data_IF_412962643604
#
_entry.id   IF_412962643604
#
_cell.length_a   1.000
_cell.length_b   1.000
_cell.length_c   1.000
_cell.angle_alpha   90.00
_cell.angle_beta   90.00
_cell.angle_gamma   90.00
#
_symmetry.space_group_name_H-M   'P 1'
#
loop_
_entity.id
_entity.type
_entity.pdbx_description
1 polymer ?
#
# COMPACT_ATOMS: atom_id res chain seq x y z
N UNK A 1 19.57 19.13 -8.11
CA UNK A 1 19.46 18.18 -7.34
C UNK A 1 17.90 18.89 -5.92
N UNK A 2 16.92 18.24 -6.04
CA UNK A 2 15.93 18.65 -5.57
C UNK A 2 15.92 18.33 -4.14
N UNK A 3 15.97 19.05 -2.80
CA UNK A 3 15.76 18.85 -1.62
C UNK A 3 14.36 18.79 -0.77
N UNK A 4 13.95 17.87 0.07
CA UNK A 4 12.91 18.15 0.48
C UNK A 4 12.82 17.83 2.22
N UNK A 5 12.05 18.30 2.66
CA UNK A 5 12.18 17.73 3.98
C UNK A 5 11.89 16.45 4.69
N UNK A 6 10.93 15.69 3.77
CA UNK A 6 10.15 14.87 3.96
C UNK A 6 10.34 13.85 2.87
N UNK A 7 10.97 12.64 2.38
CA UNK A 7 10.49 11.73 1.35
C UNK A 7 9.95 10.33 1.94
N UNK A 8 8.59 10.46 1.13
CA UNK A 8 8.10 8.77 1.26
C UNK A 8 8.21 8.13 0.34
N UNK A 9 8.83 6.45 0.92
CA UNK A 9 8.54 5.60 -0.23
C UNK A 9 7.43 5.02 -0.39
N UNK A 10 7.47 4.56 -1.47
CA UNK A 10 5.89 3.48 -1.05
C UNK A 10 4.35 4.57 -1.10
N UNK A 11 3.48 4.57 -1.91
CA UNK A 11 2.22 4.83 -2.22
C UNK A 11 0.92 3.79 -1.89
N UNK A 12 1.06 3.02 -0.93
CA UNK A 12 -0.15 2.16 -0.29
C UNK A 12 -0.28 2.83 0.41
N UNK A 13 -1.80 2.19 1.11
CA UNK A 13 -2.23 3.00 2.06
C UNK A 13 -1.58 3.55 3.38
N UNK A 14 -0.57 3.10 3.68
CA UNK A 14 -0.10 3.70 5.05
C UNK A 14 0.75 4.95 4.56
N UNK A 15 1.98 5.12 3.06
CA UNK A 15 2.20 6.15 2.94
C UNK A 15 0.98 7.61 2.51
N UNK A 16 0.25 6.60 1.76
CA UNK A 16 -0.59 7.96 1.58
C UNK A 16 -1.75 8.55 2.48
N UNK A 17 -1.80 7.77 3.48
CA UNK A 17 -2.76 8.40 5.12
C UNK A 17 -1.62 8.96 5.61
N UNK A 18 0.00 8.60 5.38
CA UNK A 18 0.84 9.41 6.28
C UNK A 18 0.72 10.76 5.73
N UNK A 19 0.54 11.04 4.18
CA UNK A 19 0.80 12.30 3.46
C UNK A 19 -0.75 13.12 3.49
N UNK A 20 -1.96 12.27 3.88
CA UNK A 20 -3.21 12.87 3.78
C UNK A 20 -3.07 13.56 5.57
N UNK A 21 -2.62 12.98 6.58
CA UNK A 21 -2.42 13.49 7.50
C UNK A 21 -1.52 14.22 8.05
N UNK A 22 -0.24 14.17 7.19
CA UNK A 22 0.38 15.62 7.33
C UNK A 22 -0.16 17.24 6.98
N UNK A 23 -0.93 16.53 5.86
CA UNK A 23 -1.85 18.14 5.54
C UNK A 23 -2.69 18.21 6.91
N UNK A 24 -3.55 17.53 6.62
CA UNK A 24 -4.41 17.95 8.24
C UNK A 24 -3.97 18.38 9.34
N UNK A 25 -2.74 17.98 9.31
CA UNK A 25 -1.68 18.64 10.54
C UNK A 25 -0.95 20.24 10.42
N UNK A 26 -1.50 19.93 8.80
CA UNK A 26 -0.72 21.76 8.72
C UNK A 26 0.69 21.60 8.54
N UNK A 27 1.33 20.62 7.90
CA UNK A 27 2.78 20.44 8.01
C UNK A 27 3.30 21.28 6.76
N UNK A 28 3.83 21.91 6.52
CA UNK A 28 4.00 23.34 5.86
C UNK A 28 5.58 22.81 4.64
N UNK A 29 6.36 21.69 5.68
CA UNK A 29 7.58 21.74 4.85
C UNK A 29 7.63 21.06 3.23
N UNK A 30 8.05 21.16 2.10
CA UNK A 30 7.64 20.30 1.10
C UNK A 30 8.63 18.91 1.05
N UNK A 31 7.76 18.16 0.59
CA UNK A 31 7.55 16.85 0.64
C UNK A 31 7.27 16.14 -0.40
N UNK A 32 8.50 14.99 -0.85
CA UNK A 32 8.35 14.26 -2.07
C UNK A 32 7.56 12.37 -1.95
N UNK A 33 7.07 12.02 -2.61
CA UNK A 33 6.32 10.85 -2.64
C UNK A 33 7.14 9.92 -3.61
N UNK A 34 7.71 8.60 -3.26
CA UNK A 34 8.44 7.87 -4.48
C UNK A 34 7.49 6.66 -4.48
N UNK A 35 7.25 6.34 -5.49
CA UNK A 35 6.91 4.95 -5.74
C UNK A 35 7.14 4.20 -7.14
N UNK A 36 7.33 2.71 -6.90
CA UNK A 36 7.90 1.98 -7.89
C UNK A 36 6.89 1.60 -8.97
N UNK A 37 5.53 1.92 -8.49
CA UNK A 37 4.64 2.02 -9.50
C UNK A 37 3.73 2.88 -10.14
N UNK A 38 3.65 2.65 -11.19
CA UNK A 38 2.90 3.38 -12.25
C UNK A 38 1.97 4.52 -11.38
N UNK A 39 1.30 4.50 -10.45
CA UNK A 39 0.36 4.75 -9.63
C UNK A 39 -0.17 4.43 -8.08
N UNK A 40 -0.63 5.01 -7.05
CA UNK A 40 -0.86 4.76 -5.69
C UNK A 40 -1.55 3.21 -5.39
N UNK A 41 -1.51 2.57 -4.69
CA UNK A 41 -1.80 1.43 -4.09
C UNK A 41 -1.22 0.23 -3.37
N UNK A 42 -0.19 0.08 -3.61
CA UNK A 42 0.57 -1.10 -3.14
C UNK A 42 -0.19 -2.25 -2.96
N UNK A 43 -0.40 -2.92 -1.97
CA UNK A 43 -1.34 -4.31 -1.55
C UNK A 43 -2.07 -4.12 -2.01
N UNK A 44 -3.26 -2.32 -2.11
CA UNK A 44 -4.60 -2.68 -3.19
C UNK A 44 -4.34 -1.86 -4.40
N UNK A 45 -3.50 -1.99 -4.84
CA UNK A 45 -3.02 -1.65 -6.44
C UNK A 45 -3.91 -2.35 -7.12
N UNK A 46 -4.55 -1.75 -8.13
CA UNK A 46 -5.69 -2.20 -9.46
C UNK A 46 -4.79 -2.36 -10.72
N UNK A 47 -4.98 -3.19 -11.46
CA UNK A 47 -4.14 -3.39 -12.62
C UNK A 47 -5.22 -2.53 -13.85
N UNK A 48 -4.29 -1.38 -14.65
CA UNK A 48 -4.94 -0.94 -15.73
C UNK A 48 -4.31 -1.09 -17.11
N UNK A 49 -5.03 -1.67 -17.74
CA UNK A 49 -5.08 -1.91 -19.24
C UNK A 49 -3.97 -0.99 -20.28
N UNK A 50 -2.98 -0.83 -21.18
CA UNK A 50 -2.41 -0.26 -21.63
C UNK A 50 -2.78 -0.12 -22.93
N UNK A 51 -3.76 -1.00 -23.53
CA UNK A 51 -4.63 -0.94 -24.52
C UNK A 51 -6.00 -0.32 -24.79
N UNK A 52 -6.20 -0.45 -23.58
CA UNK A 52 -8.16 -0.03 -23.25
C UNK A 52 -7.88 0.45 -21.38
N UNK A 53 -7.89 1.90 -21.62
CA UNK A 53 -8.33 2.33 -20.32
C UNK A 53 -9.57 2.30 -19.58
N UNK A 54 -10.40 1.54 -20.03
CA UNK A 54 -11.53 1.60 -19.47
C UNK A 54 -11.20 -0.14 -18.17
N UNK A 55 -10.64 -0.90 -19.31
CA UNK A 55 -10.56 -2.25 -18.45
C UNK A 55 -9.39 -1.62 -17.02
N UNK A 56 -10.02 -2.13 -15.96
CA UNK A 56 -9.14 -2.22 -14.48
C UNK A 56 -9.82 -3.31 -13.82
N UNK A 57 -8.89 -3.90 -12.75
CA UNK A 57 -9.37 -5.16 -12.02
C UNK A 57 -8.19 -4.73 -11.03
N UNK A 58 -9.00 -5.18 -9.55
CA UNK A 58 -8.63 -5.10 -8.64
C UNK A 58 -7.30 -6.64 -8.95
N UNK A 59 -5.88 -6.66 -8.72
CA UNK A 59 -5.32 -7.74 -8.59
C UNK A 59 -4.27 -7.92 -7.40
N UNK A 60 -4.55 -6.94 -6.10
CA UNK A 60 -4.59 -6.87 -4.96
C UNK A 60 -5.10 -7.01 -3.76
N UNK A 61 -5.67 -6.78 -2.78
CA UNK A 61 -6.79 -6.72 -1.82
C UNK A 61 -7.77 -6.40 -2.43
N UNK A 62 -9.23 -6.81 -2.66
CA UNK A 62 -10.56 -6.90 -3.47
C UNK A 62 -11.15 -5.77 -2.24
N UNK A 63 -10.64 -5.45 -0.81
CA UNK A 63 -11.56 -5.24 0.33
C UNK A 63 -10.51 -4.83 1.46
N UNK A 64 -10.74 -3.87 1.94
CA UNK A 64 -10.39 -3.99 3.64
C UNK A 64 -11.12 -4.13 5.18
N UNK A 65 -10.59 -4.57 5.87
CA UNK A 65 -11.50 -4.43 7.32
C UNK A 65 -11.22 -3.56 7.81
N UNK A 66 -12.17 -2.56 8.32
CA UNK A 66 -11.99 -1.32 9.33
C UNK A 66 -13.02 -1.73 10.24
N UNK A 67 -12.26 -1.58 11.57
CA UNK A 67 -12.62 -1.63 12.88
C UNK A 67 -13.84 -1.02 13.22
N UNK A 68 -14.98 -1.39 14.01
CA UNK A 68 -15.91 -0.76 14.28
C UNK A 68 -15.77 0.72 15.42
N UNK A 69 -14.79 0.51 15.89
CA UNK A 69 -14.01 1.71 16.33
C UNK A 69 -12.64 2.11 15.93
N UNK A 70 -13.02 2.97 15.00
CA UNK A 70 -11.55 3.91 14.35
C UNK A 70 -10.94 4.94 15.34
N UNK A 71 -9.88 4.38 15.31
CA UNK A 71 -9.27 6.52 15.80
C UNK A 71 -9.55 7.20 15.46
N UNK A 72 -10.09 8.78 15.68
CA UNK A 72 -10.79 9.87 15.25
C UNK A 72 -9.68 10.29 14.12
N UNK A 73 -8.68 10.11 13.80
CA UNK A 73 -7.55 10.44 12.83
C UNK A 73 -7.35 9.39 11.74
N UNK A 74 -7.84 7.98 12.02
CA UNK A 74 -8.36 7.76 10.85
C UNK A 74 -9.68 7.45 10.26
N UNK A 75 -10.56 7.62 11.21
CA UNK A 75 -11.87 8.14 10.79
C UNK A 75 -12.29 9.31 9.76
N UNK A 76 -11.50 10.86 10.35
CA UNK A 76 -11.32 11.53 9.45
C UNK A 76 -10.14 11.21 8.73
N UNK A 77 -9.68 10.52 8.08
CA UNK A 77 -9.31 10.62 6.87
C UNK A 77 -9.83 9.83 5.76
N UNK A 78 -11.14 8.83 6.20
CA UNK A 78 -11.85 7.70 5.39
C UNK A 78 -12.99 8.42 5.05
N UNK A 79 -13.60 9.74 6.00
CA UNK A 79 -15.08 10.25 5.92
C UNK A 79 -14.96 11.17 4.85
N UNK A 80 -13.98 11.66 4.05
CA UNK A 80 -14.29 12.42 2.93
C UNK A 80 -14.22 11.32 1.39
N UNK A 81 -13.41 10.25 1.63
CA UNK A 81 -14.04 8.97 0.90
C UNK A 81 -15.32 8.57 0.66
N UNK A 82 -15.66 8.24 1.79
CA UNK A 82 -17.13 7.81 2.54
C UNK A 82 -18.14 8.49 1.48
N UNK A 83 -18.05 9.62 1.41
CA UNK A 83 -18.45 10.79 1.34
C UNK A 83 -19.12 10.86 0.01
N UNK A 84 -17.58 10.92 -0.63
CA UNK A 84 -17.35 10.93 -2.24
C UNK A 84 -17.81 9.87 -3.05
N UNK A 85 -18.18 8.35 -2.12
CA UNK A 85 -17.99 7.54 -2.29
C UNK A 85 -17.42 6.21 -3.08
N UNK A 86 -15.90 7.30 -2.69
CA UNK A 86 -14.77 6.55 -3.31
C UNK A 86 -14.30 4.78 -1.99
N UNK A 87 -14.70 5.14 -1.29
CA UNK A 87 -14.96 4.35 -0.08
C UNK A 87 -16.05 3.71 0.35
N UNK A 88 -16.64 2.53 -0.18
CA UNK A 88 -18.05 1.57 0.12
C UNK A 88 -17.97 0.67 1.10
N UNK A 89 -19.03 0.32 1.87
CA UNK A 89 -18.81 -0.64 2.48
C UNK A 89 -19.85 -1.87 1.83
N UNK A 90 -18.84 -2.94 1.98
CA UNK A 90 -19.37 -4.61 1.32
C UNK A 90 -20.53 -4.90 2.38
N UNK A 91 -21.43 -5.59 1.72
CA UNK A 91 -22.28 -6.36 2.52
C UNK A 91 -21.79 -7.69 2.22
N UNK A 92 -21.09 -8.53 2.90
CA UNK A 92 -20.36 -9.78 2.17
C UNK A 92 -21.30 -10.93 3.79
N UNK A 93 -21.22 -12.15 2.63
CA UNK A 93 -21.39 -13.58 3.88
C UNK A 93 -20.12 -13.98 3.11
N UNK A 94 -19.14 -14.10 3.96
CA UNK A 94 -17.71 -15.38 4.29
C UNK A 94 -18.48 -16.69 4.50
N UNK A 95 -18.49 -17.72 3.11
CA UNK A 95 -18.44 -18.86 3.37
C UNK A 95 -17.16 -19.96 3.50
N UNK A 96 -17.11 -20.84 4.40
CA UNK A 96 -16.79 -22.09 3.41
C UNK A 96 -16.43 -23.07 2.85
N UNK A 97 -15.95 -23.52 1.92
CA UNK A 97 -17.10 -24.85 1.11
C UNK A 97 -15.83 -25.61 1.08
N UNK A 98 -15.71 -27.16 1.40
CA UNK A 98 -15.38 -28.16 0.69
C UNK A 98 -14.62 -28.72 -0.08
N UNK A 99 -13.86 -29.12 -0.89
CA UNK A 99 -13.28 -29.77 -2.08
C UNK A 99 -14.75 -30.41 -2.83
N UNK A 100 -15.59 -30.47 -2.34
CA UNK A 100 -16.73 -31.05 -2.83
C UNK A 100 -18.05 -29.97 -3.46
N UNK A 101 -17.59 -28.66 -2.75
CA UNK A 101 -18.37 -27.22 -3.10
C UNK A 101 -19.43 -27.15 -2.12
N UNK A 102 -19.27 -27.71 -0.77
CA UNK A 102 -20.00 -28.37 0.31
C UNK A 102 -20.25 -26.61 0.73
N UNK A 103 -20.90 -25.95 0.93
CA UNK A 103 -21.04 -25.31 2.95
C UNK A 103 -20.76 -25.90 3.63
N UNK A 104 -19.44 -25.73 4.58
CA UNK A 104 -19.07 -26.78 5.62
C UNK A 104 -19.13 -25.30 6.32
N UNK A 105 -18.86 -24.69 6.84
CA UNK A 105 -19.17 -23.18 7.91
C UNK A 105 -19.77 -22.31 7.09
N UNK A 106 -20.23 -21.04 7.68
CA UNK A 106 -20.85 -20.18 7.54
C UNK A 106 -20.10 -19.26 8.64
N UNK A 107 -18.86 -18.78 8.78
CA UNK A 107 -17.91 -18.26 9.20
C UNK A 107 -18.57 -16.80 9.87
N UNK A 108 -18.84 -16.75 11.39
CA UNK A 108 -19.18 -15.34 12.04
C UNK A 108 -18.09 -15.12 12.33
N UNK A 109 -17.88 -14.13 11.79
CA UNK A 109 -16.64 -13.03 12.02
C UNK A 109 -15.28 -13.56 12.11
N UNK A 110 -14.85 -13.13 11.44
CA UNK A 110 -13.49 -12.57 10.96
C UNK A 110 -12.67 -12.62 12.92
N UNK A 111 -11.46 -13.55 13.23
CA UNK A 111 -11.45 -12.93 15.11
C UNK A 111 -11.13 -11.31 15.16
N UNK A 112 -11.13 -10.47 13.93
CA UNK A 112 -11.50 -9.26 14.60
C UNK A 112 -13.02 -8.48 14.13
N UNK A 113 -13.67 -8.30 14.95
CA UNK A 113 -14.10 -7.20 14.93
C UNK A 113 -14.26 -5.80 13.54
N UNK A 114 -15.35 -5.95 12.79
CA UNK A 114 -15.21 -5.02 11.57
C UNK A 114 -16.36 -5.17 10.54
N UNK A 115 -16.29 -3.89 10.05
CA UNK A 115 -16.50 -4.39 8.13
C UNK A 115 -15.86 -4.07 7.25
N UNK A 116 -16.61 -4.49 5.85
CA UNK A 116 -15.62 -4.83 4.95
C UNK A 116 -16.16 -3.49 4.06
N UNK A 117 -15.14 -2.45 3.41
CA UNK A 117 -15.16 -1.88 2.37
C UNK A 117 -14.06 -2.12 1.66
N UNK A 118 -14.78 -1.20 -0.06
CA UNK A 118 -13.96 -1.82 -0.89
C UNK A 118 -13.93 0.17 -1.28
N UNK A 119 -13.09 0.22 -2.88
CA UNK A 119 -12.58 1.50 -3.59
C UNK A 119 -13.54 1.09 -4.36
N UNK A 120 -14.35 2.30 -5.17
CA UNK A 120 -14.72 2.51 -6.33
C UNK A 120 -14.49 3.88 -7.08
N UNK A 121 -14.03 3.16 -7.96
CA UNK A 121 -14.29 2.49 -9.36
C UNK A 121 -13.24 0.88 -8.76
N UNK A 122 -12.84 1.46 -8.13
CA UNK A 122 -11.06 0.08 -8.06
C UNK A 122 -10.56 0.43 -6.51
N UNK A 123 -9.98 -0.60 -6.19
CA UNK A 123 -9.33 -0.35 -4.62
C UNK A 123 -8.10 0.82 -4.36
N UNK A 124 -7.43 0.78 -5.75
CA UNK A 124 -6.42 1.78 -5.96
C UNK A 124 -7.36 3.30 -6.02
N UNK A 125 -8.35 3.40 -5.72
CA UNK A 125 -9.03 4.64 -5.89
C UNK A 125 -8.73 5.50 -4.20
N UNK A 126 -8.63 4.57 -3.20
CA UNK A 126 -8.63 4.58 -2.11
C UNK A 126 -7.48 5.54 -1.95
N UNK A 127 -6.50 5.15 -2.62
CA UNK A 127 -4.83 5.57 -2.27
C UNK A 127 -4.86 6.72 -2.98
N UNK A 128 -5.71 6.75 -4.22
CA UNK A 128 -5.72 8.34 -4.95
C UNK A 128 -6.60 9.04 -4.26
N UNK A 129 -7.69 8.61 -3.46
CA UNK A 129 -8.34 9.94 -2.98
C UNK A 129 -8.05 10.27 -1.44
N UNK A 130 -6.93 9.26 -1.15
CA UNK A 130 -6.06 9.78 0.11
C UNK A 130 -4.73 10.78 -0.37
N UNK A 131 -4.62 10.84 -1.54
CA UNK A 131 -3.32 11.98 -1.90
C UNK A 131 -3.99 13.24 -2.48
N UNK A 132 -5.43 12.99 -3.19
CA UNK A 132 -5.92 14.20 -3.34
C UNK A 132 -6.20 14.97 -2.09
N UNK A 133 -6.29 14.51 -1.07
CA UNK A 133 -6.64 15.14 0.17
C UNK A 133 -4.90 16.47 0.78
N UNK A 134 -3.92 15.68 0.49
CA UNK A 134 -2.94 16.33 0.24
C UNK A 134 -2.36 17.63 -0.53
N UNK A 135 -1.80 18.55 -0.21
CA UNK A 135 -1.41 19.98 -0.64
C UNK A 135 -0.98 19.89 -1.97
N UNK A 136 -1.00 21.29 -3.02
CA UNK A 136 -0.06 21.03 -4.04
C UNK A 136 1.70 21.23 -4.06
N UNK A 137 2.28 20.98 -2.48
CA UNK A 137 3.84 21.17 -1.92
C UNK A 137 4.18 19.27 -2.13
N UNK A 138 3.12 18.57 -2.22
CA UNK A 138 3.76 17.27 -2.73
C UNK A 138 3.77 17.10 -4.33
N UNK A 139 5.45 16.50 -4.17
CA UNK A 139 6.02 16.12 -5.47
C UNK A 139 5.50 14.67 -5.54
N UNK A 140 5.10 14.23 -6.96
CA UNK A 140 4.86 12.81 -6.47
C UNK A 140 6.05 11.99 -7.76
N UNK A 141 6.52 11.28 -7.81
CA UNK A 141 7.86 10.44 -8.19
C UNK A 141 6.94 8.83 -8.74
N UNK A 142 6.09 8.41 -9.35
CA UNK A 142 5.67 7.37 -10.07
C UNK A 142 6.88 6.79 -10.99
N UNK A 143 6.69 4.98 -11.14
CA UNK A 143 7.67 4.32 -11.66
C UNK A 143 9.16 4.67 -11.84
N UNK A 144 9.28 5.00 -10.34
CA UNK A 144 10.69 5.51 -9.41
C UNK A 144 10.76 4.81 -8.76
N UNK A 145 11.92 3.40 -9.14
CA UNK A 145 12.35 2.52 -7.52
C UNK A 145 13.63 2.99 -7.49
N UNK A 146 13.56 3.24 -5.98
CA UNK A 146 14.99 3.58 -5.25
C UNK A 146 15.22 2.50 -5.32
N UNK A 147 16.61 2.60 -5.15
CA UNK A 147 17.45 1.21 -5.17
C UNK A 147 18.61 1.78 -4.06
N UNK A 148 19.38 2.65 -3.75
CA UNK A 148 20.43 3.14 -3.11
C UNK A 148 20.15 4.50 -2.43
N UNK A 149 20.48 3.86 -1.13
CA UNK A 149 20.19 4.84 0.16
C UNK A 149 21.31 5.58 0.27
N UNK A 150 22.10 6.44 0.30
CA UNK A 150 23.19 6.77 1.39
C UNK A 150 22.83 7.83 2.56
N UNK A 151 23.25 7.76 3.87
CA UNK A 151 22.94 8.62 4.97
C UNK A 151 24.26 9.11 5.03
N UNK A 152 24.19 10.72 5.44
CA UNK A 152 24.90 11.39 6.06
C UNK A 152 24.42 12.05 7.39
N UNK A 153 25.60 12.70 8.19
CA UNK A 153 24.39 13.42 9.68
C UNK A 153 23.71 14.67 8.89
N UNK A 154 23.71 15.02 7.73
CA UNK A 154 22.75 15.91 7.61
C UNK A 154 21.23 15.61 6.95
N UNK A 155 21.37 14.27 5.84
CA UNK A 155 20.86 14.24 5.07
C UNK A 155 20.43 12.85 4.62
N UNK A 156 19.62 12.24 4.00
CA UNK A 156 19.89 10.90 3.11
C UNK A 156 19.45 11.37 2.02
N UNK A 157 20.55 10.68 1.15
CA UNK A 157 20.34 10.77 -0.57
C UNK A 157 19.36 9.05 -1.34
N UNK A 158 18.46 9.48 -1.64
CA UNK A 158 18.49 8.51 -2.43
C UNK A 158 18.33 8.41 -4.04
N UNK A 159 18.87 7.36 -4.76
CA UNK A 159 18.87 7.00 -6.47
C UNK A 159 18.16 6.11 -6.98
N UNK A 160 17.75 5.80 -7.65
CA UNK A 160 17.66 4.57 -8.65
C UNK A 160 18.41 3.99 -9.07
N UNK A 161 18.14 2.35 -9.83
CA UNK A 161 19.58 2.22 -10.30
C UNK A 161 20.20 2.31 -10.97
N UNK A 162 20.02 3.25 -11.84
CA UNK A 162 21.36 3.98 -12.64
C UNK A 162 21.55 5.35 -12.38
N UNK A 163 21.27 5.54 -11.18
CA UNK A 163 21.96 6.41 -10.52
C UNK A 163 21.46 8.10 -11.54
N UNK A 164 20.78 8.11 -12.36
CA UNK A 164 20.58 8.96 -12.66
C UNK A 164 19.42 9.87 -12.63
N UNK A 165 18.17 9.54 -11.60
CA UNK A 165 17.40 9.87 -10.72
C UNK A 165 17.99 10.01 -9.10
N UNK A 166 18.12 11.20 -8.59
CA UNK A 166 17.97 11.59 -7.22
C UNK A 166 17.85 12.79 -6.54
N UNK A 167 17.69 12.39 -5.28
CA UNK A 167 16.53 13.23 -4.15
C UNK A 167 17.55 13.01 -2.74
N UNK A 168 17.31 14.55 -2.41
CA UNK A 168 17.77 14.75 -0.82
C UNK A 168 16.52 14.94 -0.04
N UNK A 169 16.57 14.35 1.10
CA UNK A 169 15.79 14.29 2.19
C UNK A 169 16.44 14.69 3.51
N UNK A 170 15.89 15.40 4.84
CA UNK A 170 16.11 15.61 5.98
C UNK A 170 15.83 14.36 6.39
N UNK A 171 14.34 13.93 6.31
CA UNK A 171 13.64 12.50 6.87
C UNK A 171 13.33 11.42 5.77
N UNK A 172 13.09 10.71 5.76
CA UNK A 172 12.69 9.33 5.01
C UNK A 172 11.94 8.78 6.27
N UNK A 173 10.70 7.68 5.57
CA UNK A 173 9.95 7.12 5.68
C UNK A 173 9.62 5.93 4.95
N UNK A 174 9.95 5.07 5.23
CA UNK A 174 9.68 3.80 4.54
C UNK A 174 8.29 3.00 4.27
N UNK A 175 7.25 3.53 3.96
CA UNK A 175 5.74 3.51 4.19
C UNK A 175 5.90 1.68 3.69
N UNK A 176 6.85 0.78 3.30
CA UNK A 176 6.65 -0.51 3.08
C UNK A 176 8.47 -1.05 3.53
N UNK A 177 7.93 -2.38 3.69
CA UNK A 177 9.37 -3.27 4.00
C UNK A 177 10.61 -3.50 2.79
N UNK A 178 10.27 -2.99 1.61
CA UNK A 178 11.27 -3.57 0.80
C UNK A 178 12.32 -3.28 0.68
N UNK A 179 13.05 -2.19 1.10
CA UNK A 179 14.30 -1.55 0.98
C UNK A 179 15.23 -1.58 2.68
N UNK A 180 14.24 -2.39 3.52
CA UNK A 180 14.40 -2.60 4.99
C UNK A 180 14.79 -4.17 5.03
N UNK A 181 13.67 -4.99 4.38
CA UNK A 181 13.30 -6.54 4.95
C UNK A 181 14.51 -7.39 3.81
N UNK A 182 15.16 -8.14 4.22
CA UNK A 182 16.00 -9.07 3.70
C UNK A 182 15.25 -10.01 2.38
N UNK A 183 13.92 -10.01 2.63
CA UNK A 183 12.76 -10.95 1.25
C UNK A 183 13.50 -9.84 -0.37
N UNK A 184 13.85 -8.72 0.32
CA UNK A 184 14.44 -7.56 -1.46
C UNK A 184 15.65 -8.36 -2.02
N UNK A 185 15.80 -9.55 -1.17
CA UNK A 185 16.99 -10.14 -2.00
C UNK A 185 16.94 -11.16 -2.54
N UNK A 186 16.05 -12.06 -2.30
CA UNK A 186 15.53 -12.84 -3.02
C UNK A 186 14.53 -12.24 -4.29
N UNK A 187 13.27 -11.24 -4.01
CA UNK A 187 12.47 -10.34 -4.82
C UNK A 187 13.08 -9.55 -5.96
N UNK A 188 14.29 -8.86 -5.82
CA UNK A 188 14.60 -8.60 -6.72
C UNK A 188 16.29 -8.77 -7.26
N UNK A 189 16.28 -9.89 -6.57
CA UNK A 189 17.98 -9.72 -6.76
C UNK A 189 18.94 -9.14 -6.40
N UNK A 190 18.51 -8.09 -5.61
CA UNK A 190 19.78 -7.81 -4.76
C UNK A 190 20.87 -8.72 -3.79
N UNK A 191 21.83 -7.64 -3.67
CA UNK A 191 22.93 -8.52 -2.98
C UNK A 191 23.11 -7.79 -2.01
N UNK A 192 22.69 -6.73 -0.97
CA UNK A 192 21.98 -6.35 0.20
C UNK A 192 20.85 -5.64 0.14
N UNK A 193 20.53 -5.48 1.68
CA UNK A 193 19.52 -4.39 1.85
C UNK A 193 19.66 -3.39 2.04
N UNK A 194 19.06 -2.30 1.03
CA UNK A 194 18.98 -1.07 1.38
C UNK A 194 19.61 -0.15 2.46
N UNK A 195 18.21 -0.55 3.31
CA UNK A 195 18.76 0.72 4.52
C UNK A 195 19.97 -0.28 5.41
N UNK A 196 20.44 -1.06 5.28
CA UNK A 196 21.62 -1.76 5.91
C UNK A 196 22.51 -1.34 5.64
N UNK A 197 22.73 -1.08 3.95
CA UNK A 197 23.63 -0.79 3.63
C UNK A 197 24.33 0.93 3.82
N UNK A 198 22.99 1.47 3.91
CA UNK A 198 23.37 3.05 4.19
C UNK A 198 23.75 2.92 5.84
N UNK A 199 22.87 2.50 6.35
CA UNK A 199 23.01 2.44 8.32
C UNK A 199 23.39 1.27 8.73
N UNK A 200 24.81 0.31 8.92
CA UNK A 200 25.11 -0.68 9.39
C UNK A 200 24.80 -1.00 10.63
N UNK A 201 24.68 -2.28 10.86
CA UNK A 201 24.19 -2.72 12.65
C UNK A 201 25.66 -2.35 13.35
N UNK A 202 24.99 -1.65 14.30
CA UNK A 202 25.83 -0.95 15.21
C UNK A 202 25.48 0.13 15.57
N UNK A 203 24.97 0.91 14.19
CA UNK A 203 25.79 2.77 13.83
C UNK A 203 24.12 3.06 14.68
N UNK A 204 23.15 2.61 15.09
CA UNK A 204 21.69 2.87 15.55
C UNK A 204 20.87 1.79 16.01
N UNK A 205 21.29 1.93 17.44
CA UNK A 205 20.84 0.73 18.11
C UNK A 205 18.72 0.45 17.94
N UNK A 206 18.43 1.79 17.86
CA UNK A 206 17.08 1.62 18.05
C UNK A 206 16.42 1.45 16.84
N UNK A 207 17.32 1.72 15.20
CA UNK A 207 16.89 1.34 14.10
C UNK A 207 17.02 -0.39 14.12
N UNK A 208 18.03 -1.25 14.83
CA UNK A 208 18.26 -2.26 15.04
C UNK A 208 17.31 -3.35 15.67
N UNK A 209 17.20 -2.70 16.39
CA UNK A 209 15.52 -2.88 17.41
C UNK A 209 14.18 -3.27 16.51
N UNK A 210 14.04 -2.14 15.72
CA UNK A 210 12.77 -2.23 15.12
C UNK A 210 13.21 -2.84 13.40
N UNK A 211 14.12 -2.98 13.39
CA UNK A 211 14.80 -3.84 11.89
C UNK A 211 14.93 -5.33 12.38
N UNK A 212 15.20 -6.33 13.57
CA UNK A 212 15.01 -7.03 14.15
C UNK A 212 13.80 -7.93 13.84
N UNK A 213 13.09 -7.09 15.02
CA UNK A 213 11.48 -6.81 15.06
C UNK A 213 10.69 -7.31 13.30
N UNK A 214 11.27 -6.88 12.10
CA UNK A 214 10.66 -6.08 10.99
C UNK A 214 11.54 -7.49 10.43
N UNK A 215 12.64 -8.41 10.36
CA UNK A 215 13.27 -9.56 9.94
C UNK A 215 11.87 -10.81 10.28
N UNK A 216 11.82 -10.74 11.72
CA UNK A 216 10.87 -11.94 12.42
C UNK A 216 9.39 -11.95 11.70
N UNK A 217 9.16 -10.86 10.97
CA UNK A 217 7.60 -11.10 10.55
C UNK A 217 7.28 -11.98 9.17
N UNK A 218 6.90 -13.12 9.43
CA UNK A 218 6.42 -13.73 8.54
C UNK A 218 5.13 -12.96 7.35
N UNK A 219 5.61 -13.56 5.92
CA UNK A 219 4.85 -13.05 4.94
C UNK A 219 4.35 -14.36 4.10
N UNK A 220 3.16 -14.76 3.97
CA UNK A 220 2.82 -15.46 3.05
C UNK A 220 2.20 -14.81 1.80
N UNK A 221 3.01 -15.81 0.74
CA UNK A 221 2.49 -15.49 -0.98
C UNK A 221 0.80 -15.72 -1.18
N UNK A 222 -0.13 -15.08 -1.61
CA UNK A 222 -1.31 -15.04 -2.12
C UNK A 222 -1.58 -15.39 -4.02
N UNK A 223 -2.28 -15.99 -4.51
CA UNK A 223 -1.71 -16.14 -5.90
C UNK A 223 -3.63 -15.72 -5.61
N UNK A 224 -3.47 -14.90 -7.15
CA UNK A 224 -4.76 -14.34 -7.14
C UNK A 224 -5.38 -14.86 -8.57
N UNK A 225 -6.34 -15.54 -8.91
CA UNK A 225 -6.71 -15.75 -10.49
C UNK A 225 -7.86 -14.14 -10.73
N UNK A 226 -7.59 -13.76 -11.98
CA UNK A 226 -8.32 -12.87 -12.18
C UNK A 226 -9.24 -12.99 -13.82
N UNK A 227 -10.24 -13.19 -14.00
CA UNK A 227 -11.27 -13.60 -15.20
C UNK A 227 -11.83 -12.14 -15.31
N UNK A 228 -11.19 -12.46 -16.85
CA UNK A 228 -11.59 -11.15 -17.92
C UNK A 228 -12.94 -11.94 -18.55
N UNK A 229 -14.42 -11.48 -18.27
CA UNK A 229 -15.63 -12.61 -18.73
C UNK A 229 -15.75 -12.18 -20.22
N UNK A 230 -15.39 -10.68 -20.28
CA UNK A 230 -15.39 -10.13 -21.80
C UNK A 230 -17.18 -9.47 -21.68
N UNK A 231 -17.92 -9.61 -22.57
CA UNK A 231 -18.93 -9.24 -22.74
C UNK A 231 -20.52 -9.94 -22.67
N UNK A 232 -19.71 -11.04 -21.71
CA UNK A 232 -20.25 -11.91 -21.32
C UNK A 232 -21.48 -11.82 -20.40
N UNK A 233 -22.67 -11.44 -20.36
CA UNK A 233 -23.93 -11.15 -19.34
C UNK A 233 -23.68 -12.35 -18.02
N UNK A 234 -23.03 -11.92 -17.14
CA UNK A 234 -22.90 -13.22 -16.08
C UNK A 234 -23.76 -12.38 -14.59
N UNK A 235 -24.51 -13.27 -14.42
CA UNK A 235 -25.15 -12.86 -13.28
C UNK A 235 -24.26 -13.19 -12.28
N UNK A 236 -24.21 -11.66 -11.75
CA UNK A 236 -23.26 -11.95 -10.02
C UNK A 236 -24.45 -13.11 -9.31
N UNK A 237 -23.67 -14.31 -8.29
CA UNK A 237 -24.33 -14.76 -7.81
C UNK A 237 -24.65 -14.16 -6.46
N UNK A 238 -25.84 -13.70 -6.34
CA UNK A 238 -26.55 -12.94 -4.93
C UNK A 238 -25.82 -13.00 -4.00
N UNK A 239 -25.07 -13.88 -3.35
CA UNK A 239 -24.19 -13.73 -2.85
C UNK A 239 -23.85 -15.46 -2.28
N UNK A 240 -22.06 -15.77 -1.58
CA UNK A 240 -21.50 -14.95 -0.87
C UNK A 240 -20.18 -14.52 -1.90
N UNK A 241 -19.88 -13.23 -1.51
CA UNK A 241 -19.06 -12.31 -1.71
C UNK A 241 -17.45 -13.05 -1.80
N UNK A 242 -17.03 -13.47 -0.58
CA UNK A 242 -16.04 -14.40 -0.26
C UNK A 242 -16.09 -15.92 -0.06
N UNK A 243 -15.58 -17.11 -0.53
CA UNK A 243 -15.67 -18.39 -0.61
C UNK A 243 -13.96 -18.98 -0.18
N UNK A 244 -13.93 -19.16 1.16
CA UNK A 244 -13.21 -20.10 1.32
C UNK A 244 -12.90 -21.53 1.26
N UNK A 245 -11.44 -22.28 0.31
CA UNK A 245 -11.76 -22.95 0.07
C UNK A 245 -10.81 -23.79 1.11
N UNK A 246 -11.39 -24.97 1.93
CA UNK A 246 -10.65 -25.76 2.77
C UNK A 246 -9.97 -27.40 2.20
#
# INVERSE_FOLDING_TARGET
MNHYDLVVIGAGLGGCSLLASLEKLGYQGPVALVEAGRGPGGRTASRRSRTDPKWCINHGAPAIKLSESLPSAVDGLLEPLRDAGTLQRVENHEVTIDANGHVVAVYPASPSPGEWWTGRPVMASVCEGLLGQSSNKLESHFSTRVRWLNRTPEHWMLSDQSEDWQLKAKRLVLSGNLLAHPRSLAMLQWNDVPLRSAVPKGDDPELDAVLTTLEASASTVRWNLMLDLGDVAFETPALPWQIWLT
#
